data_IF_221098163539
#
_entry.id   IF_221098163539
#
_cell.length_a   1.000
_cell.length_b   1.000
_cell.length_c   1.000
_cell.angle_alpha   90.00
_cell.angle_beta   90.00
_cell.angle_gamma   90.00
#
_symmetry.space_group_name_H-M   'P 1'
#
loop_
_entity.id
_entity.type
_entity.pdbx_description
1 polymer ?
#
# COMPACT_ATOMS: atom_id res chain seq x y z
N UNK A 1 -21.36 -18.68 -17.55
CA UNK A 1 -20.44 -18.09 -16.85
C UNK A 1 -20.48 -16.75 -16.12
N UNK A 2 -20.49 -16.73 -15.25
CA UNK A 2 -20.35 -15.37 -14.60
C UNK A 2 -19.72 -14.13 -14.83
N UNK A 3 -19.84 -12.89 -14.95
CA UNK A 3 -18.77 -12.22 -15.38
C UNK A 3 -17.33 -12.01 -15.05
N UNK A 4 -17.44 -12.39 -13.43
CA UNK A 4 -16.22 -12.50 -12.97
C UNK A 4 -15.30 -13.64 -13.18
N UNK A 5 -15.84 -14.49 -13.67
CA UNK A 5 -15.01 -16.04 -14.03
C UNK A 5 -14.59 -15.85 -15.51
N UNK A 6 -15.58 -15.19 -16.35
CA UNK A 6 -14.95 -14.82 -17.84
C UNK A 6 -13.27 -14.23 -17.67
N UNK A 7 -13.39 -13.37 -16.54
CA UNK A 7 -12.46 -12.28 -16.63
C UNK A 7 -11.50 -12.94 -15.87
N UNK A 8 -11.65 -13.72 -14.86
CA UNK A 8 -10.24 -14.49 -14.65
C UNK A 8 -10.01 -15.59 -15.75
N UNK A 9 -10.77 -16.17 -16.32
CA UNK A 9 -9.91 -17.13 -17.50
C UNK A 9 -9.23 -15.87 -18.36
N UNK A 10 -9.78 -15.17 -18.82
CA UNK A 10 -9.08 -14.14 -19.34
C UNK A 10 -7.29 -14.08 -18.96
N UNK A 11 -7.43 -13.68 -17.51
CA UNK A 11 -6.37 -13.47 -16.71
C UNK A 11 -5.70 -14.18 -16.68
N UNK A 12 -5.75 -15.83 -16.46
CA UNK A 12 -5.53 -17.06 -16.30
C UNK A 12 -4.64 -17.17 -17.65
N UNK A 13 -5.54 -16.81 -18.57
CA UNK A 13 -4.96 -17.13 -19.92
C UNK A 13 -4.01 -16.93 -20.41
N UNK A 14 -4.27 -15.13 -20.42
CA UNK A 14 -2.74 -14.12 -20.59
C UNK A 14 -1.82 -14.39 -19.76
N UNK A 15 -1.87 -15.09 -18.59
CA UNK A 15 -0.81 -15.14 -17.36
C UNK A 15 0.05 -16.29 -18.18
N UNK A 16 -0.24 -17.29 -18.27
CA UNK A 16 0.07 -19.02 -19.50
C UNK A 16 0.47 -18.48 -20.48
N UNK A 17 0.18 -17.73 -21.56
CA UNK A 17 0.61 -16.74 -22.71
C UNK A 17 2.14 -16.53 -22.70
N UNK A 18 1.92 -15.27 -21.60
CA UNK A 18 3.15 -14.65 -21.52
C UNK A 18 4.45 -15.02 -20.73
N UNK A 19 4.30 -16.28 -19.71
CA UNK A 19 5.03 -17.56 -18.74
C UNK A 19 5.52 -17.88 -20.39
N UNK A 20 4.63 -18.62 -21.06
CA UNK A 20 4.95 -19.34 -22.40
C UNK A 20 6.39 -18.87 -23.33
N UNK A 21 5.63 -17.68 -23.55
CA UNK A 21 6.59 -16.49 -24.64
C UNK A 21 7.72 -16.15 -24.12
N UNK A 22 7.43 -15.82 -23.02
CA UNK A 22 8.55 -15.10 -22.16
C UNK A 22 8.64 -15.52 -20.89
N UNK A 23 9.55 -16.76 -20.31
CA UNK A 23 9.40 -17.44 -19.15
C UNK A 23 10.59 -16.57 -18.22
N UNK A 24 11.44 -15.73 -18.83
CA UNK A 24 12.22 -14.77 -17.72
C UNK A 24 10.78 -13.67 -16.72
N UNK A 25 9.52 -13.51 -17.44
CA UNK A 25 9.12 -12.40 -16.49
C UNK A 25 8.26 -13.22 -15.44
N UNK A 26 8.68 -14.52 -15.31
CA UNK A 26 8.02 -14.70 -14.32
C UNK A 26 9.31 -15.51 -13.28
N UNK A 27 10.42 -15.70 -13.62
CA UNK A 27 11.11 -16.07 -12.87
C UNK A 27 11.45 -15.75 -11.60
N UNK A 28 11.32 -14.17 -11.71
CA UNK A 28 11.94 -13.36 -10.26
C UNK A 28 10.25 -13.80 -9.69
N UNK A 29 10.70 -13.86 -8.11
CA UNK A 29 9.33 -13.66 -7.28
C UNK A 29 9.20 -12.33 -6.88
N UNK A 30 8.11 -11.80 -6.91
CA UNK A 30 7.17 -11.14 -6.48
C UNK A 30 7.96 -10.15 -4.74
N UNK A 31 7.81 -9.24 -4.94
CA UNK A 31 9.10 -8.62 -3.20
C UNK A 31 7.58 -8.55 -2.16
N UNK A 32 8.17 -9.28 -1.19
CA UNK A 32 7.04 -9.26 0.18
C UNK A 32 7.60 -8.13 1.02
N UNK A 33 6.99 -7.20 1.19
CA UNK A 33 6.85 -6.27 2.47
C UNK A 33 6.07 -6.77 3.29
N UNK A 34 5.63 -5.51 4.07
CA UNK A 34 4.88 -5.36 5.76
C UNK A 34 4.73 -3.98 5.96
N UNK A 35 3.39 -3.70 6.09
CA UNK A 35 3.56 -2.59 7.10
C UNK A 35 2.97 -2.74 8.50
N UNK A 36 3.54 -2.32 8.57
CA UNK A 36 4.38 -2.37 10.26
C UNK A 36 2.81 -1.37 11.33
N UNK A 37 1.78 -0.90 10.36
CA UNK A 37 0.58 0.02 10.77
C UNK A 37 -0.18 -1.31 12.04
N UNK A 38 -0.39 -2.68 11.74
CA UNK A 38 -1.08 -3.06 12.33
C UNK A 38 -0.38 -3.84 13.34
N UNK A 39 0.53 -3.59 13.78
CA UNK A 39 1.58 -3.71 14.62
C UNK A 39 1.60 -2.34 15.83
N UNK A 40 0.96 -1.11 15.61
CA UNK A 40 0.70 -0.50 16.55
C UNK A 40 2.03 0.23 17.40
N UNK A 41 1.88 0.53 18.54
CA UNK A 41 2.92 0.99 19.05
C UNK A 41 4.21 0.17 19.50
N UNK A 42 4.34 -1.11 18.86
CA UNK A 42 5.16 -1.88 19.46
C UNK A 42 6.68 -1.37 18.93
N UNK A 43 7.77 -1.75 20.15
CA UNK A 43 9.35 -0.97 19.41
C UNK A 43 9.49 -1.64 17.98
N UNK A 44 10.17 -0.77 17.04
CA UNK A 44 10.58 -1.02 15.88
C UNK A 44 11.04 -2.31 15.41
N UNK A 45 12.07 -2.36 16.26
CA UNK A 45 13.13 -3.74 16.43
C UNK A 45 12.47 -4.70 16.46
N UNK A 46 11.03 -4.83 17.20
CA UNK A 46 10.79 -6.37 17.37
C UNK A 46 9.55 -6.05 16.19
N UNK A 47 9.39 -5.41 15.22
CA UNK A 47 8.41 -5.54 14.02
C UNK A 47 9.51 -5.98 13.13
N UNK A 48 10.55 -5.63 12.86
CA UNK A 48 11.69 -5.94 11.84
C UNK A 48 12.55 -7.34 12.24
N UNK A 49 12.17 -7.58 13.31
CA UNK A 49 12.89 -8.79 13.74
C UNK A 49 11.93 -10.02 13.53
N UNK A 50 10.11 -9.69 14.29
CA UNK A 50 9.27 -10.46 13.39
C UNK A 50 9.71 -10.77 12.13
N UNK A 51 9.95 -9.54 10.92
CA UNK A 51 9.26 -10.10 9.57
C UNK A 51 10.83 -10.55 9.27
N UNK A 52 11.71 -10.56 9.35
CA UNK A 52 13.37 -11.32 9.22
C UNK A 52 13.07 -12.38 9.70
N UNK A 53 12.59 -13.22 10.63
CA UNK A 53 12.80 -14.42 11.15
C UNK A 53 11.90 -14.85 10.28
N UNK A 54 10.55 -14.54 9.53
CA UNK A 54 9.84 -14.68 8.47
C UNK A 54 10.29 -14.54 6.84
N UNK A 55 11.45 -14.13 6.79
CA UNK A 55 11.83 -14.23 5.33
C UNK A 55 11.55 -13.04 5.11
N UNK A 56 10.89 -11.91 5.47
CA UNK A 56 10.29 -10.61 5.00
C UNK A 56 11.37 -10.00 5.00
N UNK A 57 11.60 -9.49 3.83
CA UNK A 57 13.34 -8.05 3.72
C UNK A 57 12.78 -7.20 3.40
N UNK A 58 11.38 -6.58 3.39
CA UNK A 58 11.11 -5.18 3.38
C UNK A 58 9.95 -4.65 4.12
N UNK A 59 10.07 -3.57 4.96
CA UNK A 59 8.61 -3.14 5.41
C UNK A 59 8.28 -1.63 4.73
N UNK A 60 7.22 -1.34 4.67
CA UNK A 60 6.14 -0.20 4.57
C UNK A 60 6.33 0.18 6.50
N UNK A 61 6.78 1.85 6.36
CA UNK A 61 6.51 1.82 8.31
C UNK A 61 4.95 2.62 8.02
N UNK A 62 4.73 2.80 9.30
CA UNK A 62 3.42 3.89 9.51
C UNK A 62 4.09 5.31 9.38
N UNK A 63 3.37 6.08 8.79
CA UNK A 63 4.19 7.68 8.81
C UNK A 63 3.85 8.18 10.13
N UNK A 64 3.12 7.69 11.28
CA UNK A 64 2.68 8.45 12.22
C UNK A 64 2.53 7.46 13.41
N UNK A 65 4.13 6.94 13.77
CA UNK A 65 4.17 5.85 14.87
C UNK A 65 4.29 6.60 16.11
N UNK A 66 3.07 7.43 16.86
CA UNK A 66 2.71 7.87 17.98
C UNK A 66 3.83 8.44 18.82
N UNK A 67 4.25 9.54 18.35
CA UNK A 67 5.15 10.18 19.01
C UNK A 67 5.64 11.56 17.98
N UNK A 68 6.48 12.65 18.58
CA UNK A 68 6.79 13.72 18.45
C UNK A 68 8.18 12.96 16.54
N UNK A 69 8.16 13.67 15.80
CA UNK A 69 8.36 13.79 14.04
C UNK A 69 8.20 11.90 13.69
N UNK A 70 7.35 11.76 13.46
CA UNK A 70 6.81 11.02 13.11
C UNK A 70 6.71 9.07 14.22
N UNK A 71 7.48 9.73 14.85
CA UNK A 71 7.70 8.54 15.62
C UNK A 71 8.55 8.03 15.50
N UNK A 72 9.77 8.27 14.44
CA UNK A 72 11.42 7.68 14.31
C UNK A 72 12.23 8.62 14.60
N UNK A 73 13.39 8.28 14.81
CA UNK A 73 14.57 9.12 14.24
C UNK A 73 15.25 8.11 13.21
N UNK A 74 15.27 8.95 12.26
CA UNK A 74 16.31 8.09 11.23
C UNK A 74 17.03 7.49 11.07
N UNK A 75 18.59 8.32 11.82
CA UNK A 75 20.09 7.08 12.12
C UNK A 75 19.13 5.68 13.03
N UNK A 76 18.53 6.40 14.22
CA UNK A 76 18.10 4.72 14.95
C UNK A 76 17.34 3.54 14.08
N UNK A 77 16.60 4.16 13.45
CA UNK A 77 15.61 3.89 12.31
C UNK A 77 16.37 2.74 11.20
N UNK A 78 17.07 3.30 10.67
CA UNK A 78 18.72 2.83 9.96
C UNK A 78 19.22 1.63 10.16
N UNK A 79 19.86 1.54 11.36
CA UNK A 79 20.71 1.04 12.08
C UNK A 79 19.94 -0.42 12.52
N UNK A 80 18.08 -0.12 13.06
CA UNK A 80 17.80 -1.32 13.38
C UNK A 80 17.25 -2.21 12.01
N UNK A 81 16.85 -1.58 11.05
CA UNK A 81 16.81 -2.07 9.81
C UNK A 81 18.02 -2.81 9.19
N UNK A 82 19.18 -2.67 9.02
CA UNK A 82 20.64 -2.57 8.27
C UNK A 82 20.93 -4.06 9.41
N UNK A 83 20.75 -3.60 10.83
CA UNK A 83 21.03 -5.16 11.42
C UNK A 83 19.79 -6.51 11.50
N UNK A 84 18.73 -6.07 10.96
CA UNK A 84 17.73 -6.96 10.40
C UNK A 84 17.93 -7.56 8.61
N UNK A 85 18.70 -6.77 8.17
CA UNK A 85 18.88 -7.13 6.69
C UNK A 85 17.66 -6.89 6.27
N UNK A 86 16.95 -5.97 6.85
CA UNK A 86 15.50 -5.33 6.10
C UNK A 86 16.01 -4.28 5.71
N UNK A 87 15.15 -3.64 4.77
CA UNK A 87 14.66 -2.57 3.97
C UNK A 87 13.77 -2.01 3.82
N UNK A 88 13.70 -0.29 3.70
CA UNK A 88 12.27 0.63 3.72
C UNK A 88 11.90 0.56 2.08
N UNK A 89 10.70 -0.29 2.33
CA UNK A 89 10.18 0.18 1.13
C UNK A 89 9.27 1.12 0.49
N UNK A 90 8.40 1.70 1.63
CA UNK A 90 8.15 2.87 1.67
C UNK A 90 7.14 3.45 3.03
N UNK A 91 6.61 4.11 3.19
CA UNK A 91 5.81 5.08 3.87
C UNK A 91 4.67 4.83 4.16
N UNK A 92 3.73 4.33 5.16
CA UNK A 92 2.06 4.70 5.07
C UNK A 92 1.95 5.78 5.31
N UNK A 93 1.31 7.09 4.74
CA UNK A 93 1.18 8.30 4.96
C UNK A 93 -0.05 8.26 5.57
N UNK A 94 -0.53 9.03 6.35
CA UNK A 94 -1.46 9.42 8.05
C UNK A 94 -2.24 10.54 7.18
N UNK A 95 -3.46 9.99 6.99
CA UNK A 95 -4.37 11.78 6.86
C UNK A 95 -5.51 11.32 7.55
N UNK A 96 -5.52 12.39 8.32
CA UNK A 96 -6.98 12.57 9.30
C UNK A 96 -7.42 13.67 8.85
N UNK A 97 -8.51 14.06 9.75
CA UNK A 97 -9.41 15.33 9.65
C UNK A 97 -8.46 16.69 10.03
N UNK A 98 -7.10 16.27 10.32
CA UNK A 98 -6.25 17.04 11.23
C UNK A 98 -5.10 17.71 10.03
N UNK A 99 -5.26 16.93 9.18
CA UNK A 99 -4.21 17.21 7.91
C UNK A 99 -4.90 16.66 6.66
N UNK A 100 -5.83 16.81 6.15
CA UNK A 100 -6.44 16.65 4.99
C UNK A 100 -6.11 17.58 3.86
N UNK A 101 -5.80 17.10 2.73
CA UNK A 101 -5.31 17.53 1.48
C UNK A 101 -6.37 18.07 0.81
N UNK A 102 -7.88 17.93 0.75
CA UNK A 102 -8.90 18.06 0.48
C UNK A 102 -9.70 19.35 1.18
N UNK A 103 -9.30 19.46 2.53
CA UNK A 103 -10.07 20.25 3.38
C UNK A 103 -10.53 21.59 2.93
N UNK A 104 -11.78 22.43 2.99
CA UNK A 104 -11.98 23.67 2.84
C UNK A 104 -11.60 24.70 3.81
N UNK A 105 -10.53 23.97 4.79
CA UNK A 105 -9.56 24.89 5.72
C UNK A 105 -8.63 25.22 5.17
N UNK A 106 -8.00 25.82 4.93
CA UNK A 106 -6.36 26.88 4.36
C UNK A 106 -5.64 26.03 5.43
N UNK A 107 -5.96 25.82 6.95
CA UNK A 107 -4.82 25.89 7.74
C UNK A 107 -4.82 24.17 8.15
N UNK A 108 -6.11 23.28 7.62
CA UNK A 108 -5.79 22.18 7.40
C UNK A 108 -5.02 21.42 6.51
N UNK A 109 -4.96 22.16 5.39
CA UNK A 109 -4.37 21.78 4.44
C UNK A 109 -2.73 22.04 4.67
N UNK A 110 -2.73 23.68 5.43
CA UNK A 110 -0.88 23.46 5.59
C UNK A 110 -0.67 22.55 6.47
N UNK A 111 -1.36 21.76 7.47
CA UNK A 111 -1.33 20.44 7.78
C UNK A 111 -0.45 19.68 7.30
N UNK A 112 -1.49 19.56 6.00
CA UNK A 112 -0.98 17.96 5.39
C UNK A 112 0.30 18.13 4.72
N UNK A 113 0.53 19.79 4.02
CA UNK A 113 1.73 19.89 3.64
C UNK A 113 2.85 19.64 4.45
N UNK A 114 2.75 20.50 5.61
CA UNK A 114 3.65 20.30 6.62
C UNK A 114 4.44 18.80 6.84
N UNK A 115 3.24 17.99 7.23
CA UNK A 115 3.12 16.56 7.16
C UNK A 115 4.03 15.64 5.95
N UNK A 116 3.53 16.48 4.97
CA UNK A 116 4.16 15.47 3.41
C UNK A 116 5.86 15.84 3.69
N UNK A 117 6.31 17.23 3.61
CA UNK A 117 7.48 17.73 4.06
C UNK A 117 8.42 17.06 4.71
N UNK A 118 7.94 17.02 6.09
CA UNK A 118 8.66 16.27 6.63
C UNK A 118 8.32 14.64 6.98
N UNK A 119 7.83 14.16 6.56
CA UNK A 119 7.49 12.68 5.59
C UNK A 119 8.64 12.39 4.29
N UNK A 120 8.98 13.30 3.72
CA UNK A 120 9.41 13.35 2.48
C UNK A 120 11.14 13.23 2.90
N UNK A 121 11.18 14.13 3.83
CA UNK A 121 12.57 14.24 4.49
C UNK A 121 13.01 13.11 5.32
N UNK A 122 12.23 12.67 5.84
CA UNK A 122 12.56 11.16 6.73
C UNK A 122 12.68 10.19 5.76
N UNK A 123 11.73 10.25 4.67
CA UNK A 123 11.66 8.73 3.91
C UNK A 123 13.06 8.77 3.05
N UNK A 124 13.59 10.23 2.57
CA UNK A 124 14.84 9.86 2.39
C UNK A 124 16.41 9.77 2.99
N UNK A 125 16.05 10.10 4.16
CA UNK A 125 17.23 9.82 5.08
C UNK A 125 17.20 8.39 5.05
N UNK A 126 15.83 7.35 5.28
CA UNK A 126 16.41 6.23 5.01
C UNK A 126 16.18 5.40 4.39
N UNK A 127 16.16 6.00 2.94
CA UNK A 127 16.42 5.35 1.92
C UNK A 127 15.03 4.92 1.57
N UNK A 128 13.59 5.04 1.98
CA UNK A 128 12.20 4.80 1.77
C UNK A 128 12.04 5.17 -0.08
N UNK A 129 11.73 3.84 -0.54
CA UNK A 129 11.24 4.00 -2.55
C UNK A 129 9.85 5.25 -2.38
N UNK A 130 9.01 4.96 -1.54
CA UNK A 130 7.72 5.63 -2.01
C UNK A 130 7.44 6.21 -0.45
N UNK A 131 5.91 7.06 -0.60
CA UNK A 131 5.12 7.23 0.79
C UNK A 131 3.93 7.26 0.06
N UNK A 132 2.51 6.87 0.97
CA UNK A 132 1.29 6.97 0.48
C UNK A 132 0.53 7.64 0.51
N UNK A 133 0.00 8.46 -0.26
CA UNK A 133 -0.82 9.72 -0.20
C UNK A 133 -2.28 9.49 -0.52
N UNK A 134 -3.39 9.78 0.83
CA UNK A 134 -4.47 9.75 0.68
C UNK A 134 -5.08 11.21 -0.14
N UNK A 135 -5.69 11.29 -1.29
CA UNK A 135 -6.63 12.68 -1.15
C UNK A 135 -7.33 13.21 -0.82
N UNK A 136 -8.03 12.74 0.23
CA UNK A 136 -8.92 13.06 1.10
C UNK A 136 -8.52 12.68 2.75
N UNK A 137 -9.14 12.94 3.60
CA UNK A 137 -9.27 12.64 4.94
C UNK A 137 -9.82 11.11 5.22
N UNK A 138 -9.11 10.01 5.78
CA UNK A 138 -9.78 8.70 6.20
C UNK A 138 -10.62 9.31 7.44
N UNK A 139 -11.53 7.92 7.44
CA UNK A 139 -13.09 8.38 8.56
C UNK A 139 -13.64 9.50 7.97
N UNK A 140 -13.54 10.09 6.93
CA UNK A 140 -14.65 11.15 6.66
C UNK A 140 -15.35 10.96 5.04
N UNK A 141 -16.30 9.83 5.04
CA UNK A 141 -16.94 9.51 3.54
C UNK A 141 -17.69 11.04 3.43
N UNK A 142 -18.07 11.88 4.02
CA UNK A 142 -19.05 12.95 3.36
C UNK A 142 -18.03 14.15 2.82
N UNK A 143 -18.54 14.41 1.79
CA UNK A 143 -17.77 15.60 1.11
C UNK A 143 -18.10 17.11 1.90
N UNK A 144 -17.26 17.89 1.53
CA UNK A 144 -17.03 19.59 2.55
C UNK A 144 -18.16 20.23 1.04
N UNK A 145 -17.59 19.76 0.40
CA UNK A 145 -18.23 21.08 -1.35
C UNK A 145 -17.99 20.15 -2.44
N UNK A 146 -18.54 20.80 -3.74
CA UNK A 146 -18.38 19.91 -5.16
C UNK A 146 -16.76 20.59 -5.20
N UNK A 147 -16.11 21.09 -4.87
CA UNK A 147 -14.80 21.54 -5.85
C UNK A 147 -13.70 20.95 -4.53
N UNK A 148 -14.17 19.66 -3.95
CA UNK A 148 -13.12 19.20 -2.67
C UNK A 148 -12.26 18.53 -3.76
N UNK A 149 -12.37 17.53 -4.57
CA UNK A 149 -11.54 17.25 -5.80
C UNK A 149 -10.60 18.00 -6.76
N UNK A 150 -10.67 19.71 -6.95
CA UNK A 150 -9.99 20.24 -7.23
C UNK A 150 -9.41 20.88 -6.14
N UNK A 151 -9.65 21.21 -4.86
CA UNK A 151 -8.77 21.54 -3.90
C UNK A 151 -7.85 20.69 -3.13
N UNK A 152 -7.80 19.48 -3.82
CA UNK A 152 -7.30 18.48 -3.19
C UNK A 152 -6.23 18.36 -4.25
N UNK A 153 -6.33 18.15 -5.50
CA UNK A 153 -5.40 18.07 -6.73
C UNK A 153 -4.29 20.14 -6.60
N UNK A 154 -5.04 20.86 -6.45
CA UNK A 154 -4.26 21.71 -6.14
C UNK A 154 -3.23 22.08 -4.76
N UNK A 155 -3.97 21.37 -3.75
CA UNK A 155 -2.88 21.17 -2.15
C UNK A 155 -1.82 20.22 -2.94
N UNK A 156 -1.75 19.06 -2.92
CA UNK A 156 -0.71 18.32 -3.22
C UNK A 156 0.46 18.51 -4.59
N UNK A 157 -0.01 19.28 -5.49
CA UNK A 157 1.06 20.27 -6.54
C UNK A 157 1.62 21.16 -5.64
N UNK A 158 1.38 21.73 -4.64
CA UNK A 158 2.54 22.49 -3.80
C UNK A 158 3.75 21.91 -3.58
N UNK A 159 3.70 20.33 -2.87
CA UNK A 159 4.67 19.42 -2.87
C UNK A 159 5.48 18.98 -4.18
N UNK A 160 4.74 18.85 -5.28
CA UNK A 160 5.13 17.57 -6.06
C UNK A 160 6.44 17.69 -6.27
N UNK A 161 7.14 19.13 -6.53
CA UNK A 161 8.67 18.79 -6.63
C UNK A 161 9.35 18.91 -5.47
N UNK A 162 8.99 18.32 -4.49
CA UNK A 162 10.18 18.04 -3.27
C UNK A 162 9.97 16.30 -3.38
N UNK A 163 8.82 15.57 -3.60
CA UNK A 163 8.65 14.08 -4.47
C UNK A 163 10.05 14.11 -5.34
N UNK A 164 9.80 14.61 -6.33
CA UNK A 164 10.94 14.66 -7.71
C UNK A 164 12.41 14.89 -7.33
N UNK A 165 12.16 16.18 -6.66
CA UNK A 165 13.56 16.16 -5.95
C UNK A 165 14.24 15.25 -5.08
N UNK A 166 13.53 14.64 -4.19
CA UNK A 166 14.13 13.83 -3.17
C UNK A 166 13.75 12.39 -4.18
N UNK A 167 13.65 11.81 -5.54
CA UNK A 167 13.03 10.70 -5.59
C UNK A 167 12.76 10.02 -4.80
N UNK A 168 11.73 10.44 -3.94
CA UNK A 168 10.41 9.63 -3.64
C UNK A 168 9.70 9.60 -4.32
N UNK A 169 8.57 8.47 -4.55
CA UNK A 169 7.60 8.33 -5.59
C UNK A 169 6.34 8.62 -4.56
N UNK A 170 5.58 9.42 -4.98
CA UNK A 170 4.01 9.72 -4.28
C UNK A 170 3.23 8.71 -4.85
N UNK A 171 2.76 7.73 -3.95
CA UNK A 171 1.64 6.59 -4.44
C UNK A 171 0.04 7.11 -4.08
N UNK A 172 -0.50 7.30 -4.64
CA UNK A 172 -1.98 7.93 -4.32
C UNK A 172 -2.85 6.73 -4.10
N UNK A 173 -3.08 6.42 -3.13
CA UNK A 173 -4.10 5.78 -2.89
C UNK A 173 -5.72 6.09 -2.79
N UNK A 174 -6.55 4.83 -3.26
CA UNK A 174 -7.63 4.53 -3.74
C UNK A 174 -8.67 3.94 -1.95
N UNK A 175 -9.29 4.80 -1.68
CA UNK A 175 -9.78 4.30 -0.33
C UNK A 175 -11.31 4.00 -0.21
N UNK A 176 -12.18 2.81 -0.23
CA UNK A 176 -13.58 2.76 -0.10
C UNK A 176 -14.10 3.76 0.42
N UNK A 177 -15.23 4.38 -0.36
CA UNK A 177 -16.63 4.98 -0.05
C UNK A 177 -17.26 5.96 0.99
N UNK A 178 -16.48 4.49 2.24
CA UNK A 178 -16.95 4.32 3.18
C UNK A 178 -16.49 4.95 4.63
N UNK A 179 -15.07 5.35 3.62
CA UNK A 179 -13.79 5.83 4.66
C UNK A 179 -13.53 7.10 4.40
N UNK A 180 -13.68 7.81 2.56
CA UNK A 180 -13.14 8.80 2.05
C UNK A 180 -14.13 9.28 1.57
N UNK A 181 -14.13 10.57 0.77
CA UNK A 181 -14.92 11.39 0.45
C UNK A 181 -14.84 11.71 -1.23
N UNK A 182 -13.77 11.23 -1.73
CA UNK A 182 -12.73 11.65 -3.29
C UNK A 182 -11.81 9.84 -3.53
N UNK A 183 -11.77 9.84 -5.08
CA UNK A 183 -10.93 8.97 -4.68
C UNK A 183 -10.93 7.38 -4.05
N UNK A 184 -11.78 6.42 -5.13
CA UNK A 184 -12.40 5.75 -4.37
C UNK A 184 -11.86 4.13 -5.24
N UNK A 185 -11.71 4.17 -6.53
CA UNK A 185 -11.19 3.19 -7.50
C UNK A 185 -9.87 3.48 -8.04
N UNK A 186 -9.28 2.85 -8.94
CA UNK A 186 -7.99 2.48 -9.22
C UNK A 186 -8.34 3.71 -10.64
N UNK A 187 -9.31 3.67 -10.91
CA UNK A 187 -9.63 4.52 -12.34
C UNK A 187 -9.45 5.90 -11.49
N UNK A 188 -10.25 6.45 -10.24
CA UNK A 188 -10.15 7.76 -9.78
C UNK A 188 -8.59 7.88 -9.74
N UNK A 189 -7.89 7.28 -8.77
CA UNK A 189 -6.31 7.77 -8.45
C UNK A 189 -5.53 8.18 -10.55
N UNK A 190 -6.08 7.35 -11.27
CA UNK A 190 -5.50 7.64 -12.15
C UNK A 190 -6.10 9.30 -12.66
N UNK A 191 -7.66 9.58 -12.60
CA UNK A 191 -7.82 10.60 -13.01
C UNK A 191 -7.54 11.63 -11.97
N UNK A 192 -7.00 11.55 -10.57
CA UNK A 192 -6.06 12.26 -9.81
C UNK A 192 -4.83 12.45 -10.37
N UNK A 193 -4.34 11.83 -10.40
CA UNK A 193 -2.58 12.11 -11.54
C UNK A 193 -3.00 12.80 -12.64
N UNK A 194 -3.56 12.42 -12.81
CA UNK A 194 -3.83 12.93 -14.62
C UNK A 194 -4.17 14.85 -14.35
N UNK A 195 -5.09 15.12 -13.41
CA UNK A 195 -5.57 16.15 -12.92
C UNK A 195 -4.45 17.21 -11.91
N UNK A 196 -3.23 16.33 -11.69
CA UNK A 196 -2.16 16.99 -10.90
C UNK A 196 -1.25 17.56 -11.94
N UNK A 197 -1.03 16.39 -13.08
CA UNK A 197 -0.34 16.30 -13.94
C UNK A 197 1.52 17.12 -13.66
N UNK A 198 1.35 16.39 -13.54
CA UNK A 198 2.92 16.60 -12.10
C UNK A 198 3.93 15.51 -12.33
N UNK A 199 4.96 15.40 -12.55
CA UNK A 199 6.36 14.33 -12.44
C UNK A 199 6.20 13.29 -11.51
N UNK A 200 6.10 14.29 -10.04
CA UNK A 200 6.23 13.82 -8.91
C UNK A 200 5.33 13.03 -8.61
N UNK A 201 4.24 13.47 -8.93
CA UNK A 201 2.88 12.23 -8.54
C UNK A 201 2.23 11.40 -9.72
N UNK A 202 3.07 10.35 -10.06
CA UNK A 202 2.94 9.40 -11.08
C UNK A 202 2.61 7.84 -10.42
N UNK A 203 2.37 7.65 -9.06
CA UNK A 203 2.21 6.24 -8.79
C UNK A 203 0.91 6.12 -7.78
N UNK A 204 0.46 4.96 -8.10
CA UNK A 204 -0.72 4.62 -6.88
C UNK A 204 0.02 3.16 -6.38
N UNK A 205 -0.53 3.12 -4.98
CA UNK A 205 -0.84 1.99 -3.86
C UNK A 205 -2.75 1.54 -4.77
N UNK A 206 -2.55 0.23 -4.81
CA UNK A 206 -3.74 -0.39 -4.02
C UNK A 206 -4.20 -0.94 -3.29
N UNK A 207 -5.42 -1.14 -2.51
CA UNK A 207 -5.90 -1.91 -1.43
C UNK A 207 -6.64 -2.89 -1.46
N UNK A 208 -6.64 -4.13 -1.75
CA UNK A 208 -7.55 -4.88 -1.83
C UNK A 208 -8.44 -5.43 -0.72
N UNK A 209 -8.36 -4.73 0.02
CA UNK A 209 -9.61 -4.63 1.34
C UNK A 209 -10.23 -3.30 0.44
N UNK A 210 -10.05 -2.05 0.48
CA UNK A 210 -10.74 -1.05 -0.29
C UNK A 210 -11.39 -1.40 -1.41
N UNK A 211 -10.62 -2.25 -2.44
CA UNK A 211 -10.77 -2.68 -3.92
C UNK A 211 -12.14 -4.17 -3.53
N UNK A 212 -11.95 -3.87 -2.65
CA UNK A 212 -13.38 -5.37 -2.64
C UNK A 212 -14.97 -5.11 -3.14
N UNK A 213 -14.99 -3.37 -2.42
CA UNK A 213 -16.44 -2.92 -2.08
C UNK A 213 -16.16 -1.57 -3.40
N UNK A 214 -15.16 -1.44 -3.86
CA UNK A 214 -15.09 -0.23 -4.64
C UNK A 214 -15.08 -0.40 -6.19
N UNK A 215 -14.26 -2.27 -6.32
CA UNK A 215 -13.90 -2.18 -7.79
C UNK A 215 -14.67 -3.78 -8.28
N UNK A 216 -15.09 -3.08 -9.69
CA UNK A 216 -15.79 -4.55 -10.25
C UNK A 216 -14.85 -5.93 -10.25
N UNK A 217 -13.68 -5.50 -10.40
CA UNK A 217 -12.94 -6.78 -10.16
C UNK A 217 -11.40 -6.56 -9.84
N UNK A 218 -10.67 -7.34 -8.42
CA UNK A 218 -9.46 -6.65 -8.47
C UNK A 218 -8.57 -6.95 -8.93
N UNK A 219 -8.06 -8.15 -9.88
CA UNK A 219 -7.06 -8.54 -10.66
C UNK A 219 -6.97 -7.45 -12.13
N UNK A 220 -8.56 -7.07 -12.56
CA UNK A 220 -8.40 -6.57 -14.09
C UNK A 220 -7.97 -4.70 -13.27
N UNK A 221 -8.42 -4.71 -12.18
CA UNK A 221 -8.26 -2.90 -11.56
C UNK A 221 -6.53 -2.73 -11.46
N UNK A 222 -6.32 -4.10 -10.98
CA UNK A 222 -4.70 -4.24 -10.91
C UNK A 222 -4.06 -4.05 -12.30
N UNK A 223 -4.49 -4.67 -13.53
CA UNK A 223 -3.84 -4.51 -14.90
C UNK A 223 -4.35 -3.40 -15.49
N UNK A 224 -4.76 -2.78 -15.07
CA UNK A 224 -5.41 -1.35 -15.52
C UNK A 224 -4.59 -0.45 -14.87
N UNK A 225 -3.93 -0.11 -13.42
CA UNK A 225 -3.56 0.54 -12.69
C UNK A 225 -1.92 0.37 -13.77
N UNK A 226 -1.22 -0.82 -13.81
CA UNK A 226 -0.01 -1.14 -14.94
C UNK A 226 1.08 -0.12 -13.96
N UNK A 227 1.92 0.17 -14.87
CA UNK A 227 3.24 0.07 -14.20
C UNK A 227 3.35 1.55 -13.50
N UNK A 228 1.99 2.04 -12.88
CA UNK A 228 1.82 3.28 -12.15
C UNK A 228 1.68 2.23 -10.47
N UNK A 229 1.45 1.36 -10.62
CA UNK A 229 0.96 0.62 -9.23
C UNK A 229 2.99 0.23 -8.94
N UNK A 230 2.52 0.73 -8.04
CA UNK A 230 4.22 0.26 -6.99
C UNK A 230 4.12 -0.50 -5.70
N UNK A 231 2.77 -0.24 -5.46
CA UNK A 231 2.90 -1.12 -4.01
C UNK A 231 1.13 -1.69 -3.56
N UNK A 232 0.92 -3.07 -3.37
CA UNK A 232 -0.50 -3.23 -3.42
C UNK A 232 -0.53 -3.81 -2.18
N UNK A 233 -1.17 -2.91 -1.24
CA UNK A 233 -1.78 -3.63 0.35
C UNK A 233 -2.24 -4.66 0.31
N UNK A 234 -2.19 -5.56 1.50
CA UNK A 234 -3.09 -7.20 0.64
C UNK A 234 -3.62 -7.36 2.04
N UNK A 235 -4.20 -8.19 2.46
CA UNK A 235 -5.44 -8.82 3.65
C UNK A 235 -5.91 -10.06 2.63
N UNK A 236 -6.45 -10.60 3.61
CA UNK A 236 -8.06 -11.64 3.10
C UNK A 236 -9.41 -10.94 3.08
N UNK A 237 -10.29 -11.26 2.05
CA UNK A 237 -11.25 -10.93 2.36
C UNK A 237 -12.05 -10.15 3.85
N UNK A 238 -11.42 -10.81 5.18
CA UNK A 238 -11.70 -10.27 6.24
C UNK A 238 -11.01 -9.60 6.89
N UNK A 239 -10.36 -9.18 6.30
CA UNK A 239 -8.75 -8.07 7.07
C UNK A 239 -7.81 -9.14 7.72
N UNK A 240 -8.23 -10.33 7.83
CA UNK A 240 -7.18 -11.31 8.37
C UNK A 240 -5.83 -11.74 7.75
N UNK A 241 -5.32 -12.45 8.21
CA UNK A 241 -4.28 -13.67 7.51
C UNK A 241 -4.39 -13.54 6.17
N UNK A 242 -3.66 -13.45 4.90
CA UNK A 242 -3.68 -14.34 3.84
C UNK A 242 -3.53 -16.06 3.95
N UNK A 243 -5.45 -16.28 3.53
CA UNK A 243 -5.47 -17.70 3.83
C UNK A 243 -6.69 -18.02 4.42
N UNK A 244 -6.92 -16.77 5.52
CA UNK A 244 -8.29 -16.76 6.16
C UNK A 244 -9.37 -16.07 5.72
N UNK A 245 -9.74 -16.06 4.51
CA UNK A 245 -11.46 -15.88 4.28
C UNK A 245 -11.07 -16.22 2.82
N UNK A 246 -11.77 -15.55 1.89
CA UNK A 246 -12.14 -15.98 0.07
C UNK A 246 -11.32 -15.07 -0.68
N UNK A 247 -10.48 -14.57 -0.20
CA UNK A 247 -9.83 -13.55 -1.44
C UNK A 247 -9.10 -14.40 -2.29
N UNK A 248 -9.45 -14.35 -3.68
CA UNK A 248 -9.09 -14.99 -4.75
C UNK A 248 -7.79 -14.35 -5.37
N UNK A 249 -6.86 -14.70 -5.08
CA UNK A 249 -4.94 -14.34 -4.37
C UNK A 249 -4.51 -14.95 -5.92
N UNK A 250 -4.90 -15.91 -6.32
CA UNK A 250 -4.28 -16.56 -7.59
C UNK A 250 -4.28 -15.60 -8.50
N UNK A 251 -5.47 -15.15 -8.77
CA UNK A 251 -5.93 -14.30 -10.33
C UNK A 251 -5.28 -12.63 -9.76
N UNK A 252 -5.50 -12.34 -8.85
CA UNK A 252 -4.27 -11.28 -8.06
C UNK A 252 -3.05 -11.04 -8.55
N UNK A 253 -2.28 -12.78 -8.25
CA UNK A 253 -0.92 -12.80 -8.00
C UNK A 253 -0.55 -12.70 -10.29
N UNK A 254 -1.58 -13.66 -10.55
CA UNK A 254 -1.29 -13.57 -12.12
C UNK A 254 -1.13 -12.18 -13.03
N UNK A 255 -2.47 -10.94 -12.08
CA UNK A 255 -2.55 -10.36 -12.83
C UNK A 255 -0.98 -9.41 -12.33
N UNK A 256 -0.66 -9.30 -11.10
CA UNK A 256 0.64 -8.89 -11.12
C UNK A 256 1.50 -8.92 -11.86
N UNK A 257 1.99 -10.44 -12.09
CA UNK A 257 3.15 -10.88 -13.47
C UNK A 257 2.45 -10.19 -14.12
N UNK A 258 1.36 -9.87 -14.65
CA UNK A 258 1.25 -9.58 -16.40
C UNK A 258 1.69 -7.72 -16.24
N UNK A 259 1.89 -7.06 -15.17
CA UNK A 259 1.99 -5.69 -15.34
C UNK A 259 3.62 -5.36 -15.09
N UNK A 260 4.17 -6.98 -14.68
CA UNK A 260 5.89 -6.34 -14.89
C UNK A 260 5.77 -6.66 -12.51
N UNK A 261 5.13 -6.74 -11.88
CA UNK A 261 5.10 -6.02 -10.39
C UNK A 261 6.25 -6.79 -10.14
N UNK A 262 7.01 -7.66 -10.35
CA UNK A 262 8.49 -8.42 -9.66
C UNK A 262 9.74 -7.49 -9.99
N UNK A 263 9.32 -6.27 -10.50
CA UNK A 263 10.40 -5.83 -10.17
C UNK A 263 11.04 -5.09 -9.07
N UNK A 264 12.30 -4.53 -9.42
CA UNK A 264 12.89 -4.16 -7.67
C UNK A 264 12.05 -3.25 -6.52
N UNK A 265 11.59 -2.73 -7.73
CA UNK A 265 10.93 -1.31 -6.72
C UNK A 265 9.38 -1.51 -6.62
N UNK A 266 8.53 -2.28 -6.40
CA UNK A 266 7.84 -2.80 -6.65
C UNK A 266 7.01 -3.95 -5.44
N UNK A 267 6.26 -3.63 -4.58
CA UNK A 267 6.18 -4.20 -3.33
C UNK A 267 4.65 -4.72 -3.29
N UNK A 268 4.27 -6.22 -2.78
CA UNK A 268 3.59 -6.80 -2.44
C UNK A 268 3.29 -6.38 -0.60
N UNK A 269 2.33 -5.98 -0.23
CA UNK A 269 2.78 -5.20 0.77
C UNK A 269 1.62 -5.93 1.97
N UNK A 270 1.37 -7.22 2.49
CA UNK A 270 0.58 -7.48 3.94
C UNK A 270 -0.01 -6.30 5.05
N UNK A 271 -1.10 -6.13 5.11
CA UNK A 271 -1.54 -5.23 6.27
C UNK A 271 -2.97 -5.42 6.91
N UNK A 272 -3.12 -7.26 7.00
CA UNK A 272 -3.99 -7.55 8.01
C UNK A 272 -4.33 -6.93 9.78
N UNK A 273 -5.42 -6.75 9.63
CA UNK A 273 -5.51 -6.20 11.21
C UNK A 273 -6.27 -7.15 11.84
N UNK A 274 -6.85 -8.20 10.96
CA UNK A 274 -7.46 -9.50 12.41
C UNK A 274 -9.01 -9.29 12.03
N UNK A 275 -9.67 -10.17 12.71
CA UNK A 275 -11.31 -10.15 12.42
C UNK A 275 -12.08 -8.71 12.95
N UNK A 276 -12.83 -8.16 11.68
CA UNK A 276 -13.45 -6.83 11.75
C UNK A 276 -12.85 -5.90 11.93
N UNK A 277 -11.62 -5.95 11.27
CA UNK A 277 -10.58 -4.27 10.68
C UNK A 277 -10.26 -3.35 11.62
N UNK A 278 -10.05 -3.45 12.73
CA UNK A 278 -9.89 -2.48 13.74
C UNK A 278 -8.50 -2.44 14.11
N UNK A 279 -7.83 -1.34 13.66
CA UNK A 279 -6.58 -0.92 13.95
C UNK A 279 -6.44 -0.28 16.01
N UNK A 280 -7.38 0.05 16.27
CA UNK A 280 -7.46 0.72 17.49
C UNK A 280 -6.70 0.17 18.68
N UNK A 281 -7.15 -1.35 18.40
CA UNK A 281 -6.18 -2.05 19.97
C UNK A 281 -5.10 -2.03 19.60
N UNK A 282 -4.16 -1.84 18.65
CA UNK A 282 -2.97 -1.74 18.38
C UNK A 282 -2.54 -0.41 18.30
N UNK A 283 -3.38 0.55 18.51
CA UNK A 283 -2.86 2.29 18.89
C UNK A 283 -2.55 2.33 20.29
N UNK A 284 -4.10 1.50 20.84
CA UNK A 284 -3.61 1.44 22.41
C UNK A 284 -3.30 0.74 23.15
N UNK A 285 -2.18 -0.29 22.66
CA UNK A 285 -1.26 -1.35 22.95
C UNK A 285 -1.86 -2.17 23.40
N UNK A 286 -3.36 -2.76 22.98
CA UNK A 286 -3.92 -4.34 23.04
C UNK A 286 -3.42 -4.99 22.37
N UNK A 287 -2.58 -5.29 21.21
CA UNK A 287 -2.49 -6.16 20.57
C UNK A 287 -1.94 -7.48 21.25
N UNK A 288 -2.10 -8.52 21.13
CA UNK A 288 -1.75 -9.74 21.72
C UNK A 288 -0.31 -9.94 20.26
N UNK A 289 0.96 -10.37 20.85
CA UNK A 289 2.05 -10.01 19.92
C UNK A 289 1.91 -11.81 19.48
N UNK A 290 1.27 -12.95 20.27
CA UNK A 290 1.14 -14.27 19.54
C UNK A 290 0.60 -13.98 18.51
N UNK A 291 -0.85 -13.11 18.39
CA UNK A 291 -1.62 -12.87 17.42
C UNK A 291 -0.78 -12.55 15.81
N UNK A 292 -0.38 -11.47 16.40
CA UNK A 292 0.43 -10.67 15.02
C UNK A 292 1.97 -12.05 14.71
N UNK A 293 2.74 -12.35 15.21
CA UNK A 293 3.51 -13.37 15.09
C UNK A 293 2.84 -14.36 14.32
N UNK A 294 1.60 -14.80 14.25
CA UNK A 294 1.01 -16.18 13.31
C UNK A 294 0.04 -15.58 12.39
N UNK A 295 0.22 -14.41 12.22
CA UNK A 295 -0.21 -13.73 10.98
C UNK A 295 0.77 -13.08 10.26
N UNK A 296 1.69 -12.90 10.78
CA UNK A 296 3.06 -12.54 9.85
C UNK A 296 3.65 -14.03 9.54
N UNK A 297 3.51 -15.12 9.79
CA UNK A 297 3.69 -16.29 9.57
C UNK A 297 3.32 -16.77 8.89
N UNK A 298 1.89 -16.66 8.74
CA UNK A 298 0.79 -17.68 7.59
C UNK A 298 0.71 -16.62 6.52
N UNK A 299 0.71 -15.50 6.52
CA UNK A 299 0.50 -14.62 5.22
C UNK A 299 1.59 -15.25 4.99
N UNK A 300 2.92 -14.82 4.97
CA UNK A 300 4.28 -15.20 4.46
C UNK A 300 3.71 -16.90 3.84
N UNK A 301 3.76 -17.67 4.38
CA UNK A 301 4.04 -19.18 4.18
C UNK A 301 2.72 -19.41 2.60
N UNK A 302 1.73 -18.85 2.85
CA UNK A 302 0.26 -18.63 1.86
C UNK A 302 0.46 -18.03 0.77
N UNK A 303 1.11 -16.90 1.21
CA UNK A 303 1.79 -15.84 -0.29
C UNK A 303 2.58 -16.33 -0.99
N UNK A 304 3.65 -16.95 -0.49
CA UNK A 304 4.54 -17.80 -0.63
C UNK A 304 4.61 -18.99 -1.44
N UNK A 305 3.78 -19.77 -1.13
CA UNK A 305 3.01 -21.34 -1.17
C UNK A 305 1.93 -21.04 -2.67
N UNK A 306 1.46 -19.84 -2.79
CA UNK A 306 0.53 -19.62 -4.04
C UNK A 306 1.12 -18.97 -5.05
N UNK A 307 2.16 -18.83 -5.07
CA UNK A 307 3.30 -17.56 -5.71
C UNK A 307 4.08 -18.34 -6.12
N UNK A 308 4.36 -19.43 -5.97
CA UNK A 308 4.84 -20.81 -6.17
C UNK A 308 4.85 -21.74 -7.47
N UNK A 309 3.08 -22.31 -6.77
CA UNK A 309 2.17 -22.62 -7.61
C UNK A 309 2.06 -22.02 -8.37
N UNK A 310 1.15 -20.64 -8.92
CA UNK A 310 1.10 -19.80 -10.09
C UNK A 310 2.47 -20.12 -11.00
N UNK A 311 3.47 -19.67 -10.70
CA UNK A 311 5.09 -19.66 -11.66
C UNK A 311 4.99 -21.27 -11.83
N UNK A 312 5.12 -22.20 -11.43
CA UNK A 312 5.12 -23.42 -12.10
C UNK A 312 3.80 -23.94 -12.82
N UNK A 313 2.90 -23.40 -12.62
CA UNK A 313 1.44 -23.57 -13.42
C UNK A 313 1.98 -24.20 -15.16
N UNK A 314 1.40 -25.09 -15.53
CA UNK A 314 1.82 -25.45 -17.64
C UNK A 314 0.56 -25.10 -17.82
#
# INVERSE_FOLDING_TARGET
MQNFELKNKQIHNSFLKIKKENPGKVAKKLNLSWSNWGFGIEPLAVSVKRLADNGIRFIELHGNHYGPDLGYKPSETRMILDDHGVSCAGICGMFSRENDLSSNSGVIRQNALDYLKRTIDFAAEIKAGYILVVPGAVGRPGKYDDVEFERSVETIRLVADEFSSRKIKAAVESIRSAEVSIVHTISDAVKYIQAIDHPGIQHINGDVYHMQSEEAHIAEAVIKAGKRLINLHMADSNRCALGDGSMDLDTIIKALYLIDFNAPDRFVTPEPLGPGGDPYPAMYGKTDKKILDAMVMKTAVYFRKREEYIREMT
#
